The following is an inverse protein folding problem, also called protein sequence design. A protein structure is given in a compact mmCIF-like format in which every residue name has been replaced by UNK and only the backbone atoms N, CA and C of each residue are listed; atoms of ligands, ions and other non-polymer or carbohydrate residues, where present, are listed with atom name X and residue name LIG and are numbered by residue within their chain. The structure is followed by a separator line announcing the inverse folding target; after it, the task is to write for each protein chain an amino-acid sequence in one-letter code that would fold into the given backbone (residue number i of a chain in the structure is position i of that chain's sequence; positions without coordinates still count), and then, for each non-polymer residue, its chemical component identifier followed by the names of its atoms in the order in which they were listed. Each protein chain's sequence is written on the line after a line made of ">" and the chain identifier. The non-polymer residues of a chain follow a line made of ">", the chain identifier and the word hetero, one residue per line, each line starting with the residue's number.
data_IF_752157089134
#
_entry.id   IF_752157089134
#
_cell.length_a   1.000
_cell.length_b   1.000
_cell.length_c   1.000
_cell.angle_alpha   90.00
_cell.angle_beta   90.00
_cell.angle_gamma   90.00
#
_symmetry.space_group_name_H-M   'P 1'
#
loop_
_entity.id
_entity.type
_entity.pdbx_description
1 polymer ?
#
# COMPACT_ATOMS: atom_id res chain seq x y z
N UNK A 1 -11.93 -9.02 3.30
CA UNK A 1 -13.33 -8.37 2.16
C UNK A 1 -14.72 -8.55 2.80
N UNK A 2 -15.62 -7.27 2.42
CA UNK A 2 -16.98 -7.94 2.97
C UNK A 2 -17.94 -8.36 1.82
N UNK A 3 -18.66 -9.20 1.79
CA UNK A 3 -18.79 -10.10 0.28
C UNK A 3 -19.90 -9.21 0.17
N UNK A 4 -20.83 -8.76 0.77
CA UNK A 4 -21.84 -7.82 0.35
C UNK A 4 -21.76 -6.84 -0.50
N UNK A 5 -20.64 -6.03 0.24
CA UNK A 5 -20.25 -4.75 -0.83
C UNK A 5 -19.65 -5.13 -2.11
N UNK A 6 -19.14 -6.21 -2.48
CA UNK A 6 -18.44 -7.15 -4.22
C UNK A 6 -19.90 -7.40 -4.55
N UNK A 7 -21.16 -7.90 -3.96
CA UNK A 7 -21.81 -8.26 -4.74
C UNK A 7 -23.25 -7.08 -5.37
N UNK A 8 -23.42 -6.27 -4.44
CA UNK A 8 -23.67 -4.94 -4.43
C UNK A 8 -23.04 -4.33 -6.01
N UNK A 9 -21.55 -4.53 -5.89
CA UNK A 9 -21.34 -3.69 -6.29
C UNK A 9 -21.13 -4.78 -8.31
N UNK A 10 -21.53 -5.98 -8.10
CA UNK A 10 -21.85 -6.94 -9.35
C UNK A 10 -23.28 -6.49 -9.98
N UNK A 11 -24.08 -6.70 -9.23
CA UNK A 11 -26.10 -6.92 -9.36
C UNK A 11 -26.32 -5.71 -9.00
N UNK A 12 -26.12 -4.80 -8.21
CA UNK A 12 -27.33 -3.55 -8.21
C UNK A 12 -26.84 -2.12 -9.08
N UNK A 13 -28.20 -1.82 -10.10
CA UNK A 13 -28.34 -0.22 -10.64
C UNK A 13 -27.69 0.69 -9.56
N UNK A 14 -27.52 0.47 -8.38
CA UNK A 14 -27.53 1.68 -7.42
C UNK A 14 -26.32 1.76 -6.34
N UNK A 15 -25.24 2.52 -6.66
CA UNK A 15 -24.19 2.51 -5.81
C UNK A 15 -24.53 3.16 -4.23
N UNK A 16 -24.78 2.24 -3.54
CA UNK A 16 -25.10 2.32 -1.66
C UNK A 16 -23.90 3.83 -1.21
N UNK A 17 -24.88 4.62 -0.49
CA UNK A 17 -23.83 5.28 0.31
C UNK A 17 -22.86 4.37 1.14
N UNK A 18 -23.16 3.61 1.50
CA UNK A 18 -22.34 2.09 2.30
C UNK A 18 -20.92 1.87 0.90
N UNK A 19 -21.15 1.34 0.45
CA UNK A 19 -20.16 1.52 -0.96
C UNK A 19 -19.47 2.13 -1.45
N UNK A 20 -20.37 3.75 -1.51
CA UNK A 20 -19.48 4.96 -1.97
C UNK A 20 -18.21 5.31 -0.32
N UNK A 21 -18.95 5.51 0.71
CA UNK A 21 -18.09 5.17 1.56
C UNK A 21 -16.67 4.11 1.80
N UNK A 22 -16.74 3.42 1.72
CA UNK A 22 -15.94 2.30 1.65
C UNK A 22 -15.06 2.49 0.62
N UNK A 23 -15.29 2.56 -0.62
CA UNK A 23 -14.75 2.83 -1.61
C UNK A 23 -13.60 4.41 -1.33
N UNK A 24 -13.89 5.28 -0.81
CA UNK A 24 -13.71 6.61 -0.35
C UNK A 24 -12.54 6.36 0.80
N UNK A 25 -13.08 5.62 1.91
CA UNK A 25 -12.29 5.59 3.53
C UNK A 25 -11.01 4.41 3.26
N UNK A 26 -11.16 3.88 2.08
CA UNK A 26 -10.21 2.78 1.87
C UNK A 26 -9.13 3.19 1.35
N UNK A 27 -8.67 5.13 0.42
CA UNK A 27 -7.97 5.51 0.31
C UNK A 27 -7.35 6.50 1.89
N UNK A 28 -7.86 6.52 3.22
CA UNK A 28 -7.20 6.98 3.97
C UNK A 28 -6.29 6.38 4.58
N UNK A 29 -6.39 5.00 4.64
CA UNK A 29 -5.51 3.51 5.19
C UNK A 29 -4.68 3.34 4.18
N UNK A 30 -4.50 3.36 2.63
CA UNK A 30 -3.57 3.42 1.82
C UNK A 30 -3.08 1.74 1.92
N UNK A 31 -3.96 1.14 2.48
CA UNK A 31 -3.21 -0.33 3.05
C UNK A 31 -3.54 -1.57 1.66
N UNK A 32 -2.25 -2.24 1.25
CA UNK A 32 -2.43 -2.77 -0.25
C UNK A 32 -3.66 -3.68 0.01
N UNK A 33 -4.09 -4.38 0.80
CA UNK A 33 -5.39 -5.38 0.81
C UNK A 33 -6.85 -3.88 0.46
N UNK A 34 -7.15 -3.51 1.32
CA UNK A 34 -8.02 -2.55 0.85
C UNK A 34 -7.85 -1.64 -0.31
N UNK A 35 -6.57 -1.31 -1.06
CA UNK A 35 -6.43 -1.21 -2.38
C UNK A 35 -7.13 -1.87 -3.51
N UNK A 36 -6.68 -3.15 -3.26
CA UNK A 36 -7.35 -4.02 -4.17
C UNK A 36 -8.19 -4.47 -4.02
N UNK A 37 -9.02 -4.46 -2.89
CA UNK A 37 -10.77 -4.69 -2.95
C UNK A 37 -11.48 -3.40 -3.46
N UNK A 38 -10.50 -2.22 -3.68
CA UNK A 38 -11.24 -1.18 -4.33
C UNK A 38 -10.82 -1.22 -5.87
N UNK A 39 -9.88 -1.81 -5.97
CA UNK A 39 -9.77 -1.68 -7.48
C UNK A 39 -10.61 -3.13 -7.99
N UNK A 40 -10.39 -4.23 -7.34
CA UNK A 40 -11.98 -5.35 -8.01
C UNK A 40 -13.16 -4.40 -8.14
N UNK A 41 -13.19 -4.24 -6.96
CA UNK A 41 -14.86 -3.26 -7.60
C UNK A 41 -14.54 -1.91 -8.39
N UNK A 42 -14.22 -1.61 -8.21
CA UNK A 42 -13.95 -0.47 -9.58
C UNK A 42 -13.68 -1.41 -11.23
N UNK A 43 -13.14 -2.39 -11.18
CA UNK A 43 -12.62 -3.24 -12.08
C UNK A 43 -14.32 -3.53 -12.81
N UNK A 44 -15.07 -3.75 -11.74
CA UNK A 44 -16.64 -5.04 -12.26
C UNK A 44 -17.32 -3.42 -12.64
N UNK A 45 -16.99 -2.44 -11.85
CA UNK A 45 -18.55 -1.50 -12.26
C UNK A 45 -18.15 -0.66 -13.58
N UNK A 46 -16.86 -0.47 -13.79
CA UNK A 46 -15.92 -0.41 -15.33
C UNK A 46 -16.87 -1.38 -16.24
N UNK A 47 -16.40 -2.63 -16.03
CA UNK A 47 -17.00 -3.11 -16.69
C UNK A 47 -18.57 -3.17 -17.49
N UNK A 48 -19.50 -3.27 -16.35
CA UNK A 48 -20.91 -3.08 -16.33
C UNK A 48 -21.06 -1.59 -16.95
N UNK A 49 -20.46 -0.77 -16.69
CA UNK A 49 -20.38 0.62 -17.09
C UNK A 49 -20.19 0.55 -18.75
N UNK A 50 -19.23 -0.47 -19.42
CA UNK A 50 -19.06 -0.53 -20.30
C UNK A 50 -19.86 -1.29 -21.84
N UNK A 51 -20.48 -2.48 -20.61
CA UNK A 51 -21.84 -2.76 -21.22
C UNK A 51 -22.86 -2.12 -21.40
N UNK A 52 -22.92 -0.93 -20.82
CA UNK A 52 -23.91 -0.18 -21.05
C UNK A 52 -25.17 -0.04 -19.72
N UNK A 53 -24.45 -0.56 -18.75
CA UNK A 53 -25.26 -0.86 -17.50
C UNK A 53 -25.47 1.00 -16.77
N UNK A 54 -26.88 1.29 -16.48
CA UNK A 54 -27.02 2.43 -15.62
C UNK A 54 -26.16 2.33 -14.07
N UNK A 55 -25.53 2.78 -13.75
CA UNK A 55 -24.50 3.27 -12.58
C UNK A 55 -25.29 3.96 -12.01
N UNK A 56 -26.20 4.33 -11.07
CA UNK A 56 -26.25 5.37 -10.17
C UNK A 56 -25.41 5.61 -8.79
N UNK A 57 -25.06 7.26 -8.36
CA UNK A 57 -24.45 6.98 -7.48
C UNK A 57 -25.15 7.50 -6.42
N UNK A 58 -25.72 6.60 -5.54
CA UNK A 58 -26.58 7.38 -4.20
C UNK A 58 -26.56 8.29 -3.35
N UNK A 59 -25.53 8.91 -3.63
CA UNK A 59 -24.94 10.33 -2.55
C UNK A 59 -24.68 11.25 -3.81
N UNK A 60 -24.18 11.65 -4.86
CA UNK A 60 -24.04 12.47 -6.02
C UNK A 60 -25.54 12.36 -6.69
N UNK A 61 -26.28 11.72 -7.19
CA UNK A 61 -27.33 11.29 -7.99
C UNK A 61 -26.67 10.88 -9.17
N UNK A 62 -25.43 10.93 -9.39
CA UNK A 62 -25.33 11.25 -11.15
C UNK A 62 -25.15 9.54 -11.14
N UNK A 63 -25.24 9.90 -13.24
CA UNK A 63 -25.89 8.43 -13.64
C UNK A 63 -24.27 8.26 -14.56
N UNK A 64 -23.58 7.69 -13.90
CA UNK A 64 -22.13 7.14 -14.72
C UNK A 64 -22.22 6.85 -15.91
N UNK A 65 -21.62 7.58 -17.36
CA UNK A 65 -21.08 6.79 -18.27
C UNK A 65 -19.58 6.93 -17.81
N UNK A 66 -18.84 6.07 -18.87
CA UNK A 66 -17.32 5.83 -18.80
C UNK A 66 -16.33 6.99 -18.57
N UNK A 67 -16.83 8.21 -19.35
CA UNK A 67 -15.85 9.54 -18.85
C UNK A 67 -16.15 9.50 -17.65
N UNK A 68 -17.28 9.75 -17.23
CA UNK A 68 -17.63 10.48 -16.15
C UNK A 68 -17.06 9.74 -14.20
N UNK A 69 -16.93 7.97 -14.96
CA UNK A 69 -16.87 7.32 -14.23
C UNK A 69 -14.65 7.35 -14.09
N UNK A 70 -14.32 7.66 -15.36
CA UNK A 70 -13.11 7.65 -15.14
C UNK A 70 -12.64 8.99 -14.42
N UNK A 71 -13.65 9.87 -14.70
CA UNK A 71 -12.89 11.31 -13.81
C UNK A 71 -13.25 11.09 -11.98
N UNK A 72 -14.23 9.66 -11.49
CA UNK A 72 -14.25 9.97 -10.66
C UNK A 72 -13.06 8.84 -9.70
N UNK A 73 -12.87 7.74 -10.79
CA UNK A 73 -11.58 7.09 -10.21
C UNK A 73 -10.23 8.31 -10.10
N UNK A 74 -10.27 9.29 -10.79
CA UNK A 74 -9.07 9.87 -11.08
C UNK A 74 -8.92 10.98 -9.93
N UNK A 75 -9.97 11.21 -9.08
CA UNK A 75 -10.15 12.74 -8.61
C UNK A 75 -10.44 11.56 -7.39
N UNK A 76 -10.72 10.88 -7.05
CA UNK A 76 -10.81 10.39 -5.23
C UNK A 76 -9.77 9.12 -5.03
N UNK A 77 -9.19 8.83 -6.32
CA UNK A 77 -8.27 7.57 -5.86
C UNK A 77 -6.67 7.83 -6.37
N UNK A 78 -5.91 7.38 -5.98
CA UNK A 78 -4.31 7.27 -6.36
C UNK A 78 -3.89 7.08 -7.40
N UNK A 79 -2.79 7.63 -8.46
CA UNK A 79 -2.52 6.90 -9.70
C UNK A 79 -2.55 5.78 -9.75
N UNK A 80 -2.40 5.12 -9.02
CA UNK A 80 -2.25 3.38 -8.65
C UNK A 80 -3.22 2.70 -8.76
N UNK A 81 -4.21 3.20 -8.01
CA UNK A 81 -5.58 2.68 -8.62
C UNK A 81 -6.11 2.79 -9.71
N UNK A 82 -6.16 4.24 -10.15
CA UNK A 82 -6.77 4.50 -11.44
C UNK A 82 -5.75 3.72 -12.59
N UNK A 83 -4.38 3.64 -12.87
CA UNK A 83 -3.64 2.55 -13.54
C UNK A 83 -4.14 1.73 -13.68
N UNK A 84 -4.85 0.90 -12.07
CA UNK A 84 -5.07 -0.64 -12.37
C UNK A 84 -6.29 -0.99 -12.89
N UNK A 85 -6.75 -0.33 -12.83
CA UNK A 85 -8.85 0.40 -13.51
C UNK A 85 -8.77 0.17 -14.83
N UNK A 86 -7.35 1.10 -15.23
CA UNK A 86 -7.91 1.95 -16.71
C UNK A 86 -6.87 1.64 -17.45
N UNK A 87 -5.49 1.64 -17.27
CA UNK A 87 -3.94 1.70 -17.85
C UNK A 87 -4.02 -0.18 -18.44
N UNK A 88 -3.05 -0.33 -18.89
CA UNK A 88 -2.57 -1.61 -19.30
C UNK A 88 -0.94 -1.36 -19.20
N UNK A 89 -0.47 0.09 -18.75
CA UNK A 89 0.93 -0.27 -18.62
C UNK A 89 0.76 -0.23 -17.13
N UNK A 90 1.42 -1.02 -16.44
CA UNK A 90 1.54 -1.26 -14.84
C UNK A 90 3.01 0.12 -14.55
N UNK A 91 2.39 1.17 -13.62
CA UNK A 91 3.53 2.28 -13.20
C UNK A 91 4.01 1.44 -12.11
N UNK A 92 5.32 1.36 -11.44
CA UNK A 92 5.51 0.55 -10.22
C UNK A 92 5.53 1.38 -9.33
N UNK A 93 4.62 0.95 -8.26
CA UNK A 93 4.10 1.47 -6.84
C UNK A 93 5.05 0.82 -6.08
N UNK A 94 5.33 1.78 -4.85
CA UNK A 94 6.38 1.40 -3.64
C UNK A 94 5.16 1.42 -2.28
N UNK A 95 5.76 0.60 -1.30
CA UNK A 95 4.97 0.79 -0.39
C UNK A 95 6.13 -0.06 1.16
N UNK A 96 5.56 0.61 2.30
CA UNK A 96 6.16 0.42 3.39
C UNK A 96 5.61 -0.60 4.12
N UNK A 97 6.28 -1.04 4.99
CA UNK A 97 5.88 -2.07 5.92
C UNK A 97 5.94 -1.19 7.16
N UNK A 98 4.33 -1.70 7.93
CA UNK A 98 3.70 -0.87 8.98
C UNK A 98 3.76 -2.78 10.30
N UNK A 99 4.21 -2.30 11.27
CA UNK A 99 4.42 -3.59 12.29
C UNK A 99 1.98 -4.14 12.72
N UNK A 100 1.72 -5.02 12.11
CA UNK A 100 0.78 -5.25 12.81
C UNK A 100 0.81 -6.81 13.90
N UNK A 101 -0.34 -7.35 14.14
CA UNK A 101 -0.68 -8.50 14.85
C UNK A 101 -0.54 -9.47 13.92
N UNK A 102 0.57 -10.28 14.21
CA UNK A 102 1.03 -11.56 13.77
C UNK A 102 1.87 -11.23 12.75
N UNK A 103 2.51 -9.82 11.73
CA UNK A 103 3.24 -9.62 10.67
C UNK A 103 3.14 -8.07 10.03
N UNK A 104 3.12 -8.26 9.19
CA UNK A 104 3.62 -6.35 8.42
C UNK A 104 2.11 -6.17 7.56
N UNK A 105 1.91 -5.24 7.65
CA UNK A 105 1.12 -4.58 6.96
C UNK A 105 1.71 -3.68 5.22
N UNK A 106 1.20 -3.97 4.22
CA UNK A 106 1.78 -2.99 3.13
C UNK A 106 0.94 -2.10 3.21
N UNK A 107 1.81 -0.89 2.96
CA UNK A 107 0.85 0.78 3.34
C UNK A 107 1.58 1.24 1.82
N UNK A 108 0.58 1.97 0.88
CA UNK A 108 1.36 2.70 0.01
C UNK A 108 2.20 4.14 0.33
N UNK A 109 3.62 3.79 -0.61
CA UNK A 109 4.40 5.02 -0.05
C UNK A 109 4.63 5.54 -1.56
N UNK A 110 5.57 6.68 -1.13
CA UNK A 110 5.95 7.12 -1.89
C UNK A 110 7.59 7.07 -2.25
N UNK A 111 8.28 6.66 -3.67
CA UNK A 111 9.76 5.70 -3.68
C UNK A 111 10.57 6.55 -3.08
N UNK A 112 10.50 7.88 -2.62
CA UNK A 112 11.55 7.72 -2.22
C UNK A 112 11.71 7.97 -0.17
N UNK A 113 11.02 7.30 0.11
CA UNK A 113 10.67 6.39 1.26
C UNK A 113 11.82 6.42 2.03
N UNK A 114 12.46 6.75 2.77
CA UNK A 114 13.26 5.77 3.91
C UNK A 114 13.17 4.40 4.54
N UNK A 115 13.97 3.35 3.55
CA UNK A 115 13.92 2.19 4.65
C UNK A 115 14.76 1.96 5.46
N UNK A 116 15.30 3.00 5.85
CA UNK A 116 16.53 2.49 6.95
C UNK A 116 17.27 4.33 7.40
N UNK A 117 17.55 4.23 8.81
CA UNK A 117 18.05 4.92 8.94
C UNK A 117 19.91 4.43 9.30
N UNK A 118 20.16 5.54 8.96
CA UNK A 118 22.57 4.84 8.93
C UNK A 118 22.94 5.30 10.37
N UNK A 119 23.44 3.94 11.07
CA UNK A 119 24.28 3.91 12.40
C UNK A 119 25.70 4.34 12.86
N UNK A 120 26.06 3.28 11.71
CA UNK A 120 28.21 3.66 11.77
C UNK A 120 28.25 3.43 10.71
N UNK A 121 29.32 3.62 10.18
CA UNK A 121 30.28 3.06 9.17
C UNK A 121 31.41 2.04 9.99
N UNK A 122 31.23 1.11 9.62
CA UNK A 122 32.60 0.08 10.36
C UNK A 122 33.56 -0.28 9.23
N UNK A 123 33.86 0.07 8.11
CA UNK A 123 34.99 0.76 6.84
C UNK A 123 34.26 0.97 6.05
N UNK A 124 35.15 0.97 4.78
CA UNK A 124 34.97 1.93 3.68
C UNK A 124 33.54 0.97 2.59
N UNK A 125 33.15 -0.02 2.50
CA UNK A 125 33.13 -0.96 2.94
C UNK A 125 31.48 -1.52 3.41
N UNK A 126 31.56 -1.23 4.27
CA UNK A 126 30.55 -2.13 5.22
C UNK A 126 29.90 -0.71 6.19
N UNK A 127 28.33 -0.42 6.59
CA UNK A 127 27.91 0.21 7.67
C UNK A 127 26.71 -0.44 8.40
N UNK A 128 26.58 -0.11 9.33
CA UNK A 128 25.37 -0.68 10.19
C UNK A 128 23.98 0.15 9.73
N UNK A 129 23.26 -0.13 9.95
CA UNK A 129 21.76 0.35 9.43
C UNK A 129 20.84 -0.19 10.38
N UNK A 130 19.93 0.90 10.61
CA UNK A 130 18.58 0.68 11.44
C UNK A 130 17.47 0.25 10.29
N UNK A 131 16.96 -0.89 10.34
CA UNK A 131 15.57 -0.84 9.49
C UNK A 131 14.56 -0.81 10.23
N UNK A 132 13.79 0.53 9.56
CA UNK A 132 12.76 1.32 9.83
C UNK A 132 12.07 0.32 10.37
N UNK A 133 11.38 -0.26 9.70
CA UNK A 133 9.71 -1.23 9.41
C UNK A 133 10.28 -2.64 10.79
N UNK A 134 11.00 -3.04 10.73
CA UNK A 134 11.44 -4.58 11.59
C UNK A 134 12.20 -4.18 12.83
N UNK A 135 12.41 -2.76 13.05
CA UNK A 135 13.37 -2.26 14.22
C UNK A 135 14.88 -3.08 14.26
N UNK A 136 15.39 -3.61 13.68
CA UNK A 136 16.50 -4.95 13.46
C UNK A 136 18.34 -4.37 13.07
N UNK A 137 18.89 -4.12 13.16
CA UNK A 137 20.61 -4.06 12.79
C UNK A 137 20.56 -4.43 11.75
N UNK A 138 21.45 -4.17 10.65
CA UNK A 138 21.52 -4.65 8.82
C UNK A 138 22.57 -3.96 8.90
N UNK A 139 23.98 -5.01 8.25
CA UNK A 139 25.06 -4.88 7.60
C UNK A 139 24.49 -4.53 6.07
N UNK A 140 24.98 -3.16 5.74
CA UNK A 140 24.74 -2.79 4.25
C UNK A 140 26.36 -2.89 4.26
N UNK A 141 26.74 -3.72 2.85
CA UNK A 141 27.41 -3.86 1.97
C UNK A 141 27.27 -2.63 0.82
N UNK A 142 28.32 -1.16 0.95
CA UNK A 142 28.01 -0.07 -0.04
C UNK A 142 28.46 -0.61 -1.22
N UNK A 143 29.26 -1.18 -1.34
CA UNK A 143 29.44 -1.89 -3.05
C UNK A 143 28.50 -2.38 -3.98
N UNK A 144 27.70 -3.42 -2.99
CA UNK A 144 27.11 -4.41 -3.08
C UNK A 144 26.10 -4.09 -3.04
N UNK A 145 25.54 -3.32 -2.81
CA UNK A 145 24.15 -2.66 -2.63
C UNK A 145 23.40 -3.63 -2.01
N UNK A 146 24.09 -4.89 -0.69
CA UNK A 146 23.18 -5.76 -0.18
C UNK A 146 23.35 -5.56 1.20
N UNK A 147 21.99 -6.11 1.54
CA UNK A 147 21.91 -5.71 3.17
C UNK A 147 21.71 -6.94 3.62
N UNK A 148 22.70 -7.40 5.20
CA UNK A 148 22.60 -8.62 5.73
C UNK A 148 22.39 -8.24 7.15
N UNK A 149 21.23 -9.22 7.77
CA UNK A 149 20.63 -8.73 9.50
C UNK A 149 22.05 -9.18 10.29
N UNK A 150 22.17 -8.08 11.01
CA UNK A 150 23.25 -8.50 12.14
C UNK A 150 22.79 -8.95 13.35
N UNK A 151 23.64 -10.36 13.28
CA UNK A 151 23.40 -11.48 14.18
C UNK A 151 24.19 -11.00 15.55
N UNK A 152 23.93 -11.37 16.71
CA UNK A 152 24.94 -11.46 17.55
C UNK A 152 25.44 -12.77 17.83
N UNK A 153 26.90 -12.60 18.36
CA UNK A 153 27.20 -14.27 18.82
C UNK A 153 26.27 -15.70 19.21
N UNK A 154 25.14 -14.97 19.60
CA UNK A 154 24.69 -16.01 20.32
C UNK A 154 23.23 -16.25 19.01
N UNK A 155 23.32 -15.63 18.14
CA UNK A 155 22.53 -15.74 16.64
C UNK A 155 21.38 -15.45 16.80
N UNK A 156 20.98 -14.20 17.87
CA UNK A 156 20.15 -13.27 18.20
C UNK A 156 19.87 -11.89 17.00
N UNK A 157 18.79 -11.60 16.52
CA UNK A 157 18.76 -10.07 15.84
C UNK A 157 18.86 -9.23 16.86
N UNK A 158 19.48 -7.86 16.23
CA UNK A 158 19.89 -6.97 17.46
C UNK A 158 18.92 -5.59 17.03
N UNK A 159 18.87 -4.61 17.95
CA UNK A 159 18.23 -3.57 17.94
C UNK A 159 19.28 -2.30 17.92
N UNK A 160 19.28 -1.27 17.55
CA UNK A 160 20.33 -0.22 18.14
C UNK A 160 18.83 1.05 19.14
N UNK A 161 19.93 1.37 20.11
CA UNK A 161 19.23 1.96 21.21
C UNK A 161 19.99 3.41 21.21
N UNK A 162 19.13 4.31 20.43
CA UNK A 162 19.74 5.49 20.07
C UNK A 162 19.95 6.58 21.78
N UNK A 163 19.64 5.86 22.33
CA UNK A 163 19.97 6.71 23.94
C UNK A 163 20.99 6.38 24.69
N UNK A 164 21.04 5.28 24.65
CA UNK A 164 22.41 4.94 25.17
C UNK A 164 23.25 4.31 24.00
N UNK A 165 23.22 4.66 22.83
CA UNK A 165 24.42 4.74 21.68
C UNK A 165 24.44 3.19 21.37
N UNK A 166 23.87 2.08 21.91
CA UNK A 166 24.38 0.69 21.99
C UNK A 166 23.48 -0.40 21.04
N UNK A 167 23.85 -1.68 20.44
CA UNK A 167 23.11 -2.76 19.98
C UNK A 167 22.36 -3.51 20.62
N UNK A 168 21.67 -3.73 20.70
CA UNK A 168 21.12 -4.67 21.97
C UNK A 168 20.50 -6.28 21.61
N UNK A 169 20.83 -7.30 21.85
CA UNK A 169 19.86 -8.56 21.35
C UNK A 169 18.58 -8.05 22.00
N UNK A 170 17.55 -8.84 20.68
CA UNK A 170 15.97 -8.94 21.05
C UNK A 170 15.68 -10.99 20.92
#
# INVERSE_FOLDING_TARGET
>A
MNNQLFEQAKNDDILSKELISFLLETMEYNRLSFINDAVEILKILKIRIERGDKITDAVSHQIYNLPDFKSFVREHFSSYVYNEVFSSKGEKSYFCLEPCEGGYELVLSDKDSKVYKWISSLNEKFSLVYMIATKVVYIKNVKAKTYAPFLSSNGKYCRYDESVGKILEI
#
